data_IF_502911054211
#
_entry.id   IF_502911054211
#
_cell.length_a   1.000
_cell.length_b   1.000
_cell.length_c   1.000
_cell.angle_alpha   90.00
_cell.angle_beta   90.00
_cell.angle_gamma   90.00
#
_symmetry.space_group_name_H-M   'P 1'
#
loop_
_entity.id
_entity.type
_entity.pdbx_description
1 polymer ?
#
# COMPACT_ATOMS: atom_id res chain seq x y z
N UNK A 1 1.87 11.22 -47.63
CA UNK A 1 1.19 11.04 -46.10
C UNK A 1 1.71 9.86 -45.63
N UNK A 2 2.46 9.98 -44.25
CA UNK A 2 2.83 8.68 -43.76
C UNK A 2 2.48 9.49 -42.26
N UNK A 3 1.68 8.48 -41.43
CA UNK A 3 0.98 9.00 -39.74
C UNK A 3 1.79 9.10 -38.74
N UNK A 4 1.29 9.97 -37.90
CA UNK A 4 2.01 9.92 -36.31
C UNK A 4 1.09 9.54 -35.79
N UNK A 5 0.30 8.71 -35.46
CA UNK A 5 -0.79 8.14 -34.56
C UNK A 5 0.20 7.13 -33.29
N UNK A 6 0.80 6.68 -33.54
CA UNK A 6 1.80 5.91 -31.99
C UNK A 6 1.74 5.98 -31.00
N UNK A 7 2.54 7.79 -31.62
CA UNK A 7 3.87 8.16 -29.84
C UNK A 7 1.91 8.97 -28.82
N UNK A 8 1.35 9.28 -29.54
CA UNK A 8 0.37 9.77 -28.76
C UNK A 8 -0.55 8.59 -27.76
N UNK A 9 -1.17 7.63 -28.39
CA UNK A 9 -1.76 6.10 -27.75
C UNK A 9 -0.86 5.81 -26.54
N UNK A 10 0.60 6.44 -26.85
CA UNK A 10 1.60 5.56 -25.71
C UNK A 10 1.33 6.53 -24.54
N UNK A 11 1.33 7.65 -24.19
CA UNK A 11 1.29 8.97 -23.66
C UNK A 11 -0.08 9.11 -22.89
N UNK A 12 -1.24 8.93 -23.46
CA UNK A 12 -2.32 8.47 -23.13
C UNK A 12 -3.04 7.46 -22.64
N UNK A 13 -2.39 6.16 -22.37
CA UNK A 13 -2.12 4.86 -22.27
C UNK A 13 -1.74 5.23 -20.55
N UNK A 14 0.04 5.97 -20.95
CA UNK A 14 0.44 6.16 -19.37
C UNK A 14 -0.01 6.99 -18.67
N UNK A 15 -0.88 8.19 -18.85
CA UNK A 15 -1.12 9.51 -18.42
C UNK A 15 -2.85 8.51 -17.18
N UNK A 16 -3.75 7.60 -18.16
CA UNK A 16 -4.38 6.94 -17.35
C UNK A 16 -4.30 6.17 -16.67
N UNK A 17 -3.07 5.66 -16.11
CA UNK A 17 -2.40 4.47 -15.60
C UNK A 17 -2.41 4.92 -14.46
N UNK A 18 -1.34 6.47 -14.15
CA UNK A 18 -1.00 7.36 -13.24
C UNK A 18 -2.10 8.03 -12.48
N UNK A 19 -2.76 8.19 -13.59
CA UNK A 19 -4.36 8.86 -12.31
C UNK A 19 -5.21 8.01 -11.97
N UNK A 20 -5.42 6.74 -12.43
CA UNK A 20 -5.92 5.73 -11.89
C UNK A 20 -5.08 4.93 -10.38
N UNK A 21 -4.12 5.34 -10.66
CA UNK A 21 -3.22 4.91 -9.21
C UNK A 21 -3.46 5.96 -8.44
N UNK A 22 -3.37 7.22 -8.73
CA UNK A 22 -3.68 8.42 -8.03
C UNK A 22 -4.97 8.20 -6.94
N UNK A 23 -5.75 7.86 -7.87
CA UNK A 23 -7.13 7.99 -7.12
C UNK A 23 -7.18 6.36 -6.35
N UNK A 24 -6.62 5.61 -6.85
CA UNK A 24 -6.42 4.35 -5.88
C UNK A 24 -6.04 4.78 -4.35
N UNK A 25 -4.53 5.21 -4.72
CA UNK A 25 -4.32 6.00 -3.40
C UNK A 25 -4.99 6.91 -2.44
N UNK A 26 -5.87 7.93 -3.21
CA UNK A 26 -6.77 8.58 -2.45
C UNK A 26 -7.83 8.17 -1.95
N UNK A 27 -8.54 6.92 -1.98
CA UNK A 27 -9.16 5.82 -1.91
C UNK A 27 -8.88 5.46 -0.28
N UNK A 28 -7.63 4.47 -0.62
CA UNK A 28 -7.19 4.01 0.86
C UNK A 28 -6.76 5.38 1.83
N UNK A 29 -6.59 6.34 1.33
CA UNK A 29 -6.13 7.44 2.06
C UNK A 29 -7.30 7.86 3.35
N UNK A 30 -8.15 7.98 2.23
CA UNK A 30 -9.78 8.74 2.66
C UNK A 30 -10.14 7.30 3.79
N UNK A 31 -10.19 5.82 3.27
CA UNK A 31 -10.64 5.05 4.58
C UNK A 31 -9.92 5.12 5.45
N UNK A 32 -8.18 5.17 5.89
CA UNK A 32 -7.51 5.80 6.92
C UNK A 32 -8.29 6.78 7.57
N UNK A 33 -8.29 8.32 7.40
CA UNK A 33 -8.91 9.30 7.72
C UNK A 33 -10.18 9.31 8.06
N UNK A 34 -11.41 8.56 7.98
CA UNK A 34 -12.58 8.08 8.45
C UNK A 34 -12.66 7.09 9.65
N UNK A 35 -11.61 6.04 9.21
CA UNK A 35 -11.23 5.11 10.42
C UNK A 35 -10.80 5.37 11.41
N UNK A 36 -10.59 6.95 11.49
CA UNK A 36 -10.04 7.60 13.43
C UNK A 36 -10.89 8.58 13.01
N UNK A 37 -11.97 9.05 12.83
CA UNK A 37 -13.67 9.86 13.12
C UNK A 37 -12.79 10.91 13.63
N UNK A 38 -12.25 11.67 12.58
CA UNK A 38 -11.40 13.21 12.79
C UNK A 38 -12.15 13.86 12.28
N UNK A 39 -12.08 14.89 13.21
CA UNK A 39 -13.16 16.31 13.01
C UNK A 39 -12.55 17.36 11.55
N UNK A 40 -13.55 17.53 10.81
CA UNK A 40 -13.04 18.83 10.17
C UNK A 40 -12.92 20.01 10.59
N UNK A 41 -12.07 20.86 10.11
CA UNK A 41 -11.61 22.06 10.35
C UNK A 41 -11.57 23.36 9.44
N UNK A 42 -12.82 24.06 9.64
CA UNK A 42 -12.69 24.92 8.56
C UNK A 42 -11.74 25.77 8.50
N UNK A 43 -11.04 26.29 6.94
CA UNK A 43 -10.15 27.40 6.65
C UNK A 43 -10.72 28.66 6.94
N UNK A 44 -10.92 29.46 7.87
CA UNK A 44 -10.46 30.70 7.62
C UNK A 44 -9.37 31.47 7.00
N UNK A 45 -8.41 31.20 7.37
CA UNK A 45 -7.59 32.13 7.46
C UNK A 45 -5.83 31.61 7.30
N UNK A 46 -4.79 32.16 6.68
CA UNK A 46 -3.29 31.79 6.82
C UNK A 46 -2.98 31.93 8.24
N UNK A 47 -3.68 32.78 8.76
CA UNK A 47 -2.92 32.57 10.56
C UNK A 47 -3.23 31.64 11.04
N UNK A 48 -4.12 30.38 10.57
CA UNK A 48 -4.52 29.11 11.47
C UNK A 48 -3.36 28.30 11.27
N UNK A 49 -2.71 28.49 10.05
CA UNK A 49 -1.29 27.08 9.96
C UNK A 49 -0.57 27.73 10.74
N UNK A 50 -0.34 28.61 10.96
CA UNK A 50 0.83 29.52 12.16
C UNK A 50 1.00 29.17 13.68
N UNK A 51 -0.69 28.66 13.98
CA UNK A 51 -1.63 28.49 15.34
C UNK A 51 -0.61 26.63 15.49
N UNK A 52 -1.14 26.41 15.02
CA UNK A 52 -1.36 24.71 14.72
C UNK A 52 -0.25 24.60 15.32
N UNK A 53 1.45 24.66 14.77
CA UNK A 53 2.73 23.87 15.13
C UNK A 53 2.85 22.73 14.26
N UNK A 54 2.43 22.57 13.19
CA UNK A 54 2.28 21.67 11.94
C UNK A 54 3.88 21.78 10.92
N UNK A 55 4.65 23.21 11.77
CA UNK A 55 5.44 23.07 10.75
C UNK A 55 6.57 22.10 10.55
N UNK A 56 6.66 20.89 11.34
CA UNK A 56 7.58 20.01 11.22
C UNK A 56 7.11 18.56 11.18
N UNK A 57 5.70 18.36 11.55
CA UNK A 57 5.01 17.36 11.71
C UNK A 57 4.54 16.76 10.05
N UNK A 58 5.08 15.16 10.21
CA UNK A 58 4.44 14.02 9.30
C UNK A 58 2.78 14.26 9.14
N UNK A 59 2.15 14.13 8.80
CA UNK A 59 0.71 13.90 8.50
C UNK A 59 -0.18 12.98 7.57
N UNK A 60 -0.87 12.17 7.42
CA UNK A 60 -2.36 12.19 6.80
C UNK A 60 -3.04 13.19 6.65
N UNK A 61 -3.55 14.05 5.44
CA UNK A 61 -4.26 15.12 5.82
C UNK A 61 -5.78 14.96 4.17
N UNK A 62 -6.61 15.18 4.90
CA UNK A 62 -7.69 15.41 3.92
C UNK A 62 -8.52 17.13 3.84
N UNK A 63 -8.38 17.64 2.31
CA UNK A 63 -8.76 18.36 1.87
C UNK A 63 -10.60 18.44 1.66
N UNK A 64 -11.44 18.93 2.22
CA UNK A 64 -12.63 18.83 2.26
C UNK A 64 -13.59 20.10 1.54
N UNK A 65 -14.77 20.28 0.92
CA UNK A 65 -15.80 21.37 0.82
C UNK A 65 -17.64 20.61 1.17
N UNK A 66 -17.90 21.83 1.12
CA UNK A 66 -19.49 21.96 1.28
C UNK A 66 -19.44 22.52 -0.04
N UNK A 67 -20.89 22.51 -0.04
CA UNK A 67 -21.81 23.44 -1.13
C UNK A 67 -23.09 24.25 -0.16
N UNK A 68 -23.77 25.46 -1.06
CA UNK A 68 -24.91 25.84 -0.77
C UNK A 68 -25.85 24.96 -0.32
N UNK A 69 -25.78 23.99 -1.30
CA UNK A 69 -27.08 22.84 -1.41
C UNK A 69 -26.72 21.59 -0.24
N UNK A 70 -25.85 21.31 -0.24
CA UNK A 70 -25.02 20.20 0.68
C UNK A 70 -24.45 20.55 1.70
N UNK A 71 -24.43 20.36 2.96
CA UNK A 71 -23.85 20.68 3.97
C UNK A 71 -22.68 19.84 4.31
N UNK A 72 -23.35 18.54 4.28
CA UNK A 72 -21.90 17.59 4.22
C UNK A 72 -20.74 18.03 3.88
N UNK A 73 -19.66 17.67 4.66
CA UNK A 73 -18.53 17.75 3.42
C UNK A 73 -17.94 16.94 3.00
N UNK A 74 -17.77 17.12 1.64
CA UNK A 74 -16.54 15.94 0.74
C UNK A 74 -15.67 16.21 0.47
N UNK A 75 -14.71 14.87 0.14
CA UNK A 75 -13.42 15.29 -0.16
C UNK A 75 -13.20 15.82 -1.62
N UNK A 76 -11.81 16.98 -1.77
CA UNK A 76 -11.80 17.18 -2.91
C UNK A 76 -10.43 16.66 -3.07
N UNK A 77 -9.32 16.24 -1.65
CA UNK A 77 -8.45 15.49 -2.03
C UNK A 77 -8.02 14.98 -0.76
N UNK A 78 -6.99 14.03 -0.54
CA UNK A 78 -5.99 13.58 0.35
C UNK A 78 -4.55 12.74 -0.02
N UNK A 79 -3.95 13.34 1.26
CA UNK A 79 -2.72 12.99 0.34
C UNK A 79 -1.77 12.15 1.90
N UNK A 80 -0.62 11.79 2.12
CA UNK A 80 0.28 11.41 3.41
C UNK A 80 1.63 12.59 2.62
N UNK A 81 1.91 13.22 3.54
CA UNK A 81 2.21 14.34 3.98
C UNK A 81 3.75 13.46 4.09
N UNK A 82 4.53 13.11 3.04
CA UNK A 82 5.45 11.70 3.89
C UNK A 82 7.19 12.73 3.93
N UNK A 83 7.13 13.16 2.84
CA UNK A 83 8.40 13.85 2.67
C UNK A 83 8.63 15.58 3.14
N UNK A 84 7.15 16.36 3.38
CA UNK A 84 6.95 17.39 3.61
C UNK A 84 6.27 17.71 4.70
N UNK A 85 6.71 18.87 5.46
CA UNK A 85 5.63 18.59 6.79
C UNK A 85 4.21 19.15 6.47
N UNK A 86 3.37 18.74 7.49
CA UNK A 86 2.12 18.99 6.80
C UNK A 86 1.37 20.46 6.78
N UNK A 87 2.78 21.32 7.85
CA UNK A 87 2.28 23.25 7.53
C UNK A 87 2.51 23.67 6.30
N UNK A 88 3.29 22.66 5.76
CA UNK A 88 4.17 23.46 4.05
C UNK A 88 3.02 22.76 2.79
N UNK A 89 2.43 21.73 3.20
CA UNK A 89 1.88 21.27 2.32
C UNK A 89 0.71 21.83 2.48
N UNK A 90 -0.51 21.88 3.27
CA UNK A 90 -1.40 22.41 3.43
C UNK A 90 -1.12 24.21 3.13
N UNK A 91 -0.52 24.86 3.44
CA UNK A 91 0.14 26.20 2.34
C UNK A 91 0.36 26.13 0.90
N UNK A 92 0.42 25.07 0.11
CA UNK A 92 0.38 24.73 -1.04
C UNK A 92 -1.42 24.62 -1.91
N UNK A 93 -1.76 23.98 -0.99
CA UNK A 93 -3.26 24.21 -0.85
C UNK A 93 -4.16 24.97 -0.79
N UNK A 94 -4.12 25.74 0.29
CA UNK A 94 -5.05 26.84 0.08
C UNK A 94 -4.32 28.36 0.12
N UNK A 95 -2.54 28.27 -1.13
CA UNK A 95 -2.53 29.40 -1.64
C UNK A 95 -3.22 29.54 -3.00
N UNK A 96 -3.95 30.27 -3.79
CA UNK A 96 -4.26 30.96 -4.80
C UNK A 96 -2.96 31.65 -5.46
N UNK A 97 -1.38 31.56 -5.29
CA UNK A 97 -1.01 31.86 -5.65
C UNK A 97 0.31 30.32 -6.41
N UNK A 98 -0.66 29.19 -6.04
CA UNK A 98 0.32 28.10 -5.69
C UNK A 98 -0.49 27.46 -6.82
N UNK A 99 -0.40 26.01 -7.79
CA UNK A 99 -0.90 25.53 -8.31
C UNK A 99 -2.24 24.83 -7.70
N UNK A 100 -1.92 24.13 -6.53
CA UNK A 100 -2.69 23.80 -5.92
C UNK A 100 -4.30 23.88 -5.66
N UNK A 101 -3.81 25.63 -4.95
CA UNK A 101 -4.70 26.66 -4.64
C UNK A 101 -5.46 27.33 -5.54
N UNK A 102 -4.93 27.34 -6.62
CA UNK A 102 -6.18 27.62 -7.84
C UNK A 102 -6.72 26.82 -8.24
N UNK A 103 -6.35 25.70 -8.31
CA UNK A 103 -7.43 24.57 -8.13
C UNK A 103 -8.76 25.07 -7.37
N UNK A 104 -8.22 24.55 -6.12
CA UNK A 104 -9.49 24.91 -5.17
C UNK A 104 -10.09 26.32 -5.48
N UNK A 105 -9.70 27.14 -5.40
CA UNK A 105 -10.06 28.63 -5.86
C UNK A 105 -11.16 28.28 -6.71
N UNK A 106 -10.70 27.93 -8.15
CA UNK A 106 -11.47 27.82 -9.61
C UNK A 106 -12.61 27.05 -9.05
N UNK A 107 -12.47 26.27 -8.09
CA UNK A 107 -13.33 24.98 -7.23
C UNK A 107 -14.56 26.23 -6.93
N UNK A 108 -14.05 26.96 -5.83
CA UNK A 108 -14.89 28.03 -4.92
C UNK A 108 -15.60 28.59 -6.07
N UNK A 109 -15.00 29.33 -7.05
CA UNK A 109 -15.96 30.05 -7.70
C UNK A 109 -16.65 29.70 -8.99
N UNK A 110 -16.50 28.47 -10.07
CA UNK A 110 -16.94 27.79 -10.77
C UNK A 110 -18.40 26.80 -10.17
N UNK A 111 -17.40 26.03 -8.69
CA UNK A 111 -18.37 25.01 -8.85
C UNK A 111 -19.37 25.22 -7.47
N UNK A 112 -19.53 26.56 -7.00
CA UNK A 112 -20.44 27.11 -6.03
C UNK A 112 -20.04 26.11 -4.63
N UNK A 113 -18.84 25.84 -4.53
CA UNK A 113 -17.97 25.89 -2.84
C UNK A 113 -18.69 26.53 -2.13
N UNK A 114 -18.64 26.42 -1.22
CA UNK A 114 -19.12 27.62 0.09
C UNK A 114 -17.98 27.74 1.31
N UNK A 115 -17.45 26.61 1.70
CA UNK A 115 -16.26 26.60 2.49
C UNK A 115 -15.68 25.12 2.26
N UNK A 116 -14.42 25.17 2.49
CA UNK A 116 -13.22 24.46 2.44
C UNK A 116 -12.71 24.23 3.51
N UNK A 117 -12.72 23.14 4.01
CA UNK A 117 -12.11 22.07 5.59
C UNK A 117 -10.85 21.16 5.04
N UNK A 118 -10.12 21.10 5.92
CA UNK A 118 -9.01 20.41 6.34
C UNK A 118 -9.07 19.81 7.65
N UNK A 119 -8.67 17.81 7.46
CA UNK A 119 -8.25 17.11 8.48
C UNK A 119 -7.31 16.61 7.83
N UNK A 120 -6.68 16.25 9.38
CA UNK A 120 -5.71 15.56 9.49
C UNK A 120 -5.66 14.28 10.62
N UNK A 121 -4.72 13.36 10.32
CA UNK A 121 -3.56 12.47 11.48
C UNK A 121 -2.37 12.99 11.44
N UNK A 122 -1.74 13.16 12.48
CA UNK A 122 0.16 12.95 12.53
C UNK A 122 0.17 11.57 12.49
N UNK A 123 1.76 11.52 12.24
CA UNK A 123 1.82 10.24 12.08
C UNK A 123 3.50 10.39 11.96
N UNK A 124 4.09 8.93 12.66
CA UNK A 124 5.64 8.89 12.73
C UNK A 124 6.01 8.65 11.31
N UNK A 125 7.54 9.06 11.11
CA UNK A 125 8.15 8.88 10.11
C UNK A 125 7.78 7.33 9.29
N UNK A 126 8.06 6.29 10.28
CA UNK A 126 7.99 5.29 10.27
C UNK A 126 6.70 4.37 10.12
N UNK A 127 5.77 5.17 10.31
CA UNK A 127 4.19 5.18 9.73
C UNK A 127 4.25 5.71 8.19
N UNK A 128 4.64 6.82 7.68
CA UNK A 128 4.87 7.54 6.71
C UNK A 128 5.39 6.19 6.34
N UNK A 129 6.76 5.90 6.01
CA UNK A 129 7.30 4.33 5.43
C UNK A 129 6.86 3.44 5.45
N UNK A 130 5.71 2.78 6.25
CA UNK A 130 4.74 1.77 6.31
C UNK A 130 3.84 2.13 5.30
N UNK A 131 3.08 2.88 5.36
CA UNK A 131 1.95 3.48 4.17
C UNK A 131 2.81 3.36 3.19
N UNK A 132 3.82 3.92 2.68
CA UNK A 132 4.66 4.06 1.26
C UNK A 132 5.07 2.74 1.15
N UNK A 133 5.29 1.55 1.66
CA UNK A 133 5.62 0.24 1.23
C UNK A 133 4.23 -0.46 1.20
N UNK A 134 3.17 -0.12 1.50
CA UNK A 134 1.62 -0.37 1.30
C UNK A 134 1.22 -0.05 0.07
N UNK A 135 1.64 1.57 -0.21
CA UNK A 135 0.59 1.76 -1.15
C UNK A 135 1.42 1.84 -2.84
N UNK A 136 2.81 1.96 -2.80
CA UNK A 136 3.94 2.65 -3.84
C UNK A 136 4.83 1.62 -3.61
N UNK A 137 5.58 0.68 -2.97
CA UNK A 137 5.69 -0.76 -2.84
C UNK A 137 5.04 -2.13 -3.80
N UNK A 138 5.76 -2.47 -4.84
CA UNK A 138 4.91 -3.39 -5.74
C UNK A 138 5.27 -4.71 -5.22
N UNK A 139 4.52 -5.75 -5.13
CA UNK A 139 4.94 -7.21 -5.03
C UNK A 139 5.85 -7.71 -5.94
N UNK A 140 6.76 -8.45 -5.27
CA UNK A 140 7.76 -8.93 -5.93
C UNK A 140 7.38 -10.84 -5.83
N UNK A 141 7.23 -11.61 -6.75
CA UNK A 141 7.17 -13.12 -6.41
C UNK A 141 7.89 -13.96 -6.09
N UNK A 142 7.77 -14.72 -5.10
CA UNK A 142 8.95 -15.44 -4.65
C UNK A 142 8.79 -16.35 -5.61
N UNK A 143 9.93 -16.93 -6.58
CA UNK A 143 9.71 -18.13 -7.28
C UNK A 143 10.05 -19.36 -6.18
N UNK A 144 9.73 -20.54 -6.89
CA UNK A 144 9.59 -21.80 -6.49
C UNK A 144 10.43 -23.32 -6.68
N UNK A 145 11.22 -24.27 -6.27
CA UNK A 145 11.70 -24.87 -7.30
C UNK A 145 10.42 -26.10 -7.41
N UNK A 146 9.90 -26.92 -8.72
CA UNK A 146 9.46 -27.36 -8.75
C UNK A 146 9.92 -28.75 -8.29
N UNK A 147 9.33 -29.68 -7.77
CA UNK A 147 9.51 -30.62 -6.87
C UNK A 147 10.29 -32.32 -7.98
N UNK A 148 11.26 -32.30 -8.01
CA UNK A 148 11.89 -33.54 -8.98
C UNK A 148 11.62 -34.27 -8.40
N UNK A 149 11.20 -35.08 -7.52
CA UNK A 149 11.62 -36.45 -6.87
C UNK A 149 11.24 -36.41 -5.24
N UNK A 150 10.75 -35.37 -4.84
CA UNK A 150 10.57 -34.79 -3.44
C UNK A 150 9.57 -33.98 -3.11
N UNK A 151 8.84 -33.87 -1.82
CA UNK A 151 7.57 -33.37 -1.36
C UNK A 151 7.95 -32.22 -0.71
N UNK A 152 9.11 -31.88 -0.93
CA UNK A 152 10.21 -30.32 -0.46
C UNK A 152 10.29 -29.52 -1.72
N UNK A 153 9.77 -28.25 -1.62
CA UNK A 153 9.50 -27.08 -2.32
C UNK A 153 10.51 -26.12 -1.76
N UNK A 154 11.44 -25.52 -2.33
CA UNK A 154 12.16 -24.68 -1.66
C UNK A 154 11.60 -23.25 -2.57
N UNK A 155 11.81 -21.90 -1.44
CA UNK A 155 11.63 -20.27 -1.98
C UNK A 155 13.15 -20.33 -2.39
N UNK A 156 12.85 -19.31 -3.85
CA UNK A 156 14.31 -18.89 -4.48
C UNK A 156 13.61 -17.44 -4.14
N UNK A 157 14.36 -16.57 -3.56
CA UNK A 157 14.33 -15.66 -3.51
C UNK A 157 14.58 -14.27 -4.39
N UNK A 158 14.15 -13.22 -4.65
CA UNK A 158 14.49 -12.76 -5.36
C UNK A 158 16.01 -11.65 -5.19
N UNK A 159 16.94 -11.84 -6.34
CA UNK A 159 18.58 -11.19 -6.29
C UNK A 159 17.98 -9.75 -5.82
N UNK A 160 19.31 -8.73 -5.39
CA UNK A 160 19.24 -7.82 -5.03
C UNK A 160 18.25 -6.97 -3.86
N UNK A 161 18.02 -7.84 -2.67
CA UNK A 161 17.46 -7.62 -1.62
C UNK A 161 18.33 -6.94 -0.62
N UNK A 162 17.90 -5.83 -0.06
CA UNK A 162 19.37 -4.68 0.50
C UNK A 162 19.77 -5.40 1.75
N UNK A 163 21.18 -4.88 1.86
CA UNK A 163 22.13 -5.39 3.39
C UNK A 163 21.65 -4.36 4.25
N UNK A 164 20.75 -3.30 4.46
CA UNK A 164 20.77 -2.27 5.45
C UNK A 164 19.19 -2.53 6.24
N UNK A 165 19.30 -1.71 7.00
CA UNK A 165 17.26 -1.58 8.02
C UNK A 165 16.87 -1.55 7.36
N UNK A 166 14.94 -1.96 7.95
CA UNK A 166 13.97 -1.73 6.50
C UNK A 166 12.75 -2.41 7.13
N UNK A 167 11.69 -1.84 6.42
CA UNK A 167 10.14 -2.98 6.70
C UNK A 167 10.45 -4.17 5.57
N UNK A 168 9.70 -4.66 6.13
CA UNK A 168 9.36 -5.58 5.00
C UNK A 168 7.98 -6.56 4.55
N UNK A 169 6.80 -7.06 4.06
CA UNK A 169 6.20 -7.62 4.08
C UNK A 169 5.86 -8.72 3.58
N UNK A 170 5.58 -9.90 4.13
CA UNK A 170 4.98 -11.17 3.10
C UNK A 170 3.53 -11.56 2.82
N UNK A 171 3.32 -11.66 1.78
CA UNK A 171 1.82 -11.70 1.23
C UNK A 171 1.70 -13.52 0.48
N UNK A 172 0.68 -13.57 -0.13
CA UNK A 172 0.33 -14.94 -0.52
C UNK A 172 -0.91 -14.45 -1.54
N UNK A 173 -1.06 -15.55 -2.61
CA UNK A 173 -2.34 -15.42 -3.47
C UNK A 173 -3.44 -16.14 -2.66
N UNK A 174 -4.80 -15.77 -2.69
CA UNK A 174 -5.35 -16.43 -2.04
C UNK A 174 -6.36 -17.11 -3.37
N UNK A 175 -5.83 -18.51 -3.42
CA UNK A 175 -6.33 -19.05 -4.86
C UNK A 175 -8.28 -18.73 -4.43
N UNK A 176 -9.36 -18.41 -5.21
CA UNK A 176 -10.56 -17.93 -5.18
C UNK A 176 -11.22 -19.55 -5.23
N UNK A 177 -12.67 -20.16 -3.99
CA UNK A 177 -12.95 -21.14 -4.15
C UNK A 177 -13.01 -22.01 -5.55
N UNK A 178 -12.51 -23.02 -5.78
CA UNK A 178 -12.50 -23.81 -6.92
C UNK A 178 -14.04 -23.90 -7.31
N UNK A 179 -14.48 -23.10 -8.06
CA UNK A 179 -15.88 -23.66 -8.64
C UNK A 179 -16.45 -24.84 -8.78
N UNK A 180 -17.40 -25.53 -8.43
CA UNK A 180 -17.38 -26.84 -8.46
C UNK A 180 -17.73 -27.29 -10.17
N UNK A 181 -16.82 -27.88 -10.61
CA UNK A 181 -16.27 -28.48 -11.73
C UNK A 181 -17.49 -28.72 -12.69
N UNK A 182 -17.83 -28.25 -13.66
CA UNK A 182 -18.86 -28.80 -14.74
C UNK A 182 -18.16 -29.68 -15.48
N UNK A 183 -18.60 -31.06 -15.24
CA UNK A 183 -18.42 -32.53 -16.46
C UNK A 183 -18.72 -31.96 -17.80
N UNK A 184 -18.18 -31.47 -18.44
CA UNK A 184 -18.44 -31.86 -20.41
C UNK A 184 -17.72 -31.23 -21.04
N UNK A 185 -17.22 -31.75 -22.19
CA UNK A 185 -16.36 -31.21 -23.33
C UNK A 185 -16.49 -30.05 -23.83
N UNK A 186 -15.51 -29.28 -24.24
CA UNK A 186 -14.79 -28.32 -25.33
C UNK A 186 -16.24 -27.89 -26.39
N UNK A 187 -16.39 -26.63 -26.44
CA UNK A 187 -16.14 -26.11 -27.66
C UNK A 187 -16.20 -24.48 -27.77
N UNK A 188 -15.53 -23.32 -27.74
CA UNK A 188 -15.44 -21.89 -27.90
C UNK A 188 -14.80 -20.78 -27.25
N UNK A 189 -13.49 -20.36 -28.11
CA UNK A 189 -13.19 -19.14 -28.06
C UNK A 189 -13.53 -18.50 -26.74
N UNK A 190 -13.18 -18.81 -25.49
CA UNK A 190 -12.83 -17.71 -24.29
C UNK A 190 -12.08 -16.96 -24.38
N UNK A 191 -11.74 -15.50 -25.01
CA UNK A 191 -11.82 -14.41 -25.01
C UNK A 191 -10.89 -14.39 -23.60
N UNK A 192 -9.46 -14.62 -23.43
CA UNK A 192 -8.79 -14.10 -21.85
C UNK A 192 -9.07 -12.80 -21.67
N UNK A 193 -10.16 -12.86 -21.08
CA UNK A 193 -10.39 -11.44 -20.22
C UNK A 193 -8.89 -10.99 -19.77
N UNK A 194 -8.75 -9.19 -19.56
CA UNK A 194 -7.13 -8.95 -19.47
C UNK A 194 -7.18 -9.54 -17.62
N UNK A 195 -5.83 -10.52 -17.70
CA UNK A 195 -5.40 -11.24 -16.32
C UNK A 195 -5.80 -9.96 -14.77
N UNK A 196 -7.42 -10.16 -14.00
CA UNK A 196 -7.05 -8.89 -13.10
C UNK A 196 -5.36 -9.21 -12.62
N UNK A 197 -4.98 -8.65 -11.66
CA UNK A 197 -3.95 -8.87 -11.26
C UNK A 197 -3.87 -9.21 -10.07
N UNK A 198 -3.30 -10.65 -9.55
CA UNK A 198 -3.46 -11.26 -8.73
C UNK A 198 -3.82 -11.05 -7.38
N UNK A 199 -4.86 -10.75 -6.60
CA UNK A 199 -5.53 -10.46 -5.23
C UNK A 199 -4.41 -11.48 -4.09
N UNK A 200 -3.16 -10.29 -3.97
CA UNK A 200 -2.46 -10.71 -2.68
C UNK A 200 -2.82 -10.33 -1.30
N UNK A 201 -2.97 -11.15 -0.62
CA UNK A 201 -2.89 -10.91 1.05
C UNK A 201 -2.29 -10.94 1.75
N UNK A 202 -1.88 -9.85 2.29
CA UNK A 202 -0.88 -9.57 3.87
C UNK A 202 -0.84 -10.78 4.64
N UNK A 203 -0.15 -11.43 5.05
CA UNK A 203 0.09 -12.02 5.80
C UNK A 203 0.78 -11.74 7.10
N UNK A 204 1.99 -11.27 6.79
CA UNK A 204 3.20 -10.61 7.44
C UNK A 204 3.65 -9.36 7.30
N UNK A 205 3.70 -8.47 8.76
CA UNK A 205 5.23 -7.45 8.40
C UNK A 205 6.41 -7.82 9.48
N UNK A 206 7.42 -7.47 8.94
CA UNK A 206 8.74 -7.88 9.61
C UNK A 206 9.08 -6.43 9.64
N UNK A 207 9.64 -6.20 11.12
CA UNK A 207 10.54 -5.27 11.16
C UNK A 207 12.13 -5.54 11.15
N UNK A 208 13.24 -5.14 10.18
CA UNK A 208 14.34 -5.42 10.46
C UNK A 208 15.33 -4.30 11.00
N UNK A 209 15.18 -4.38 12.29
CA UNK A 209 16.13 -3.65 13.03
C UNK A 209 17.37 -3.60 13.26
N UNK A 210 17.16 -4.96 14.12
CA UNK A 210 18.77 -5.84 14.67
C UNK A 210 19.43 -6.57 13.42
N UNK A 211 18.80 -6.60 12.52
CA UNK A 211 19.48 -7.44 10.94
C UNK A 211 18.67 -6.76 9.93
N UNK A 212 19.71 -6.75 8.79
CA UNK A 212 19.08 -6.42 7.96
C UNK A 212 18.36 -6.93 7.18
N UNK A 213 17.47 -6.74 6.13
CA UNK A 213 16.07 -7.07 5.09
C UNK A 213 16.55 -8.40 4.56
N UNK A 214 17.73 -8.32 4.00
CA UNK A 214 18.13 -9.73 3.30
C UNK A 214 18.20 -11.03 4.65
N UNK A 215 19.21 -10.70 5.58
CA UNK A 215 19.24 -11.83 6.58
C UNK A 215 18.00 -12.02 7.06
N UNK A 216 16.86 -11.12 7.15
CA UNK A 216 15.49 -11.22 7.78
C UNK A 216 14.79 -12.44 6.81
N UNK A 217 14.90 -11.80 5.54
CA UNK A 217 14.18 -12.86 4.42
C UNK A 217 15.03 -13.75 4.62
N UNK A 218 15.82 -13.74 4.64
CA UNK A 218 16.90 -15.68 4.17
C UNK A 218 15.86 -16.57 5.87
N UNK A 219 16.29 -15.43 6.78
CA UNK A 219 16.14 -16.75 8.05
C UNK A 219 14.30 -17.18 8.03
N UNK A 220 14.06 -16.56 7.23
CA UNK A 220 12.17 -16.78 7.13
C UNK A 220 11.55 -18.22 6.17
N UNK A 221 12.79 -18.03 4.75
CA UNK A 221 12.70 -18.90 3.85
C UNK A 221 13.62 -19.82 3.42
N UNK A 222 14.88 -19.74 4.20
CA UNK A 222 15.80 -20.78 4.56
C UNK A 222 16.09 -21.43 5.47
N UNK A 223 15.45 -21.45 6.64
CA UNK A 223 15.48 -21.70 8.20
C UNK A 223 16.07 -23.30 7.98
N UNK A 224 16.62 -23.75 8.12
CA UNK A 224 17.15 -25.37 8.36
C UNK A 224 16.54 -25.88 9.03
N UNK A 225 16.25 -27.15 8.59
CA UNK A 225 15.71 -28.52 9.25
C UNK A 225 15.77 -28.87 10.42
N UNK A 226 17.31 -28.39 11.26
CA UNK A 226 17.86 -29.05 11.83
C UNK A 226 17.53 -28.20 13.32
N UNK A 227 16.64 -26.77 13.12
CA UNK A 227 15.81 -26.23 14.19
C UNK A 227 14.10 -26.31 14.35
N UNK A 228 13.89 -27.41 13.69
CA UNK A 228 12.46 -27.84 14.03
C UNK A 228 12.22 -28.47 15.41
N UNK A 229 12.07 -27.34 16.36
CA UNK A 229 11.58 -27.25 17.22
C UNK A 229 9.87 -27.63 17.07
N UNK A 230 9.22 -28.22 18.11
CA UNK A 230 7.62 -27.70 18.29
C UNK A 230 7.10 -26.80 18.56
N UNK A 231 7.20 -25.79 18.31
CA UNK A 231 6.68 -24.56 18.52
C UNK A 231 7.14 -23.74 17.40
N UNK A 232 5.97 -23.62 16.40
CA UNK A 232 6.50 -22.87 14.90
C UNK A 232 5.00 -22.33 14.48
N UNK A 233 4.89 -21.14 15.48
CA UNK A 233 2.96 -20.51 15.56
C UNK A 233 3.20 -19.26 14.53
N UNK A 234 3.80 -18.69 13.79
CA UNK A 234 3.49 -17.29 13.67
C UNK A 234 4.22 -18.06 11.57
N UNK A 235 4.66 -17.09 10.84
CA UNK A 235 4.75 -16.88 9.91
C UNK A 235 5.94 -18.07 9.28
N UNK A 236 6.75 -18.16 9.89
CA UNK A 236 7.86 -19.30 9.34
C UNK A 236 7.22 -21.17 9.69
N UNK A 237 6.10 -20.67 10.24
CA UNK A 237 5.21 -22.54 9.96
C UNK A 237 4.39 -22.35 9.14
N UNK A 238 3.74 -21.54 9.14
CA UNK A 238 3.03 -21.18 7.20
C UNK A 238 3.87 -21.83 6.03
N UNK A 239 5.38 -20.63 6.49
CA UNK A 239 6.08 -21.53 5.02
C UNK A 239 6.68 -22.26 4.75
N UNK A 240 7.27 -23.03 5.94
CA UNK A 240 7.14 -24.39 5.66
C UNK A 240 6.23 -25.75 5.33
N UNK A 241 5.06 -25.02 6.02
CA UNK A 241 3.88 -26.14 5.50
C UNK A 241 3.93 -25.74 4.07
N UNK A 242 3.96 -24.58 3.40
CA UNK A 242 3.44 -24.43 1.91
C UNK A 242 4.93 -24.78 1.39
N UNK A 243 6.34 -24.95 1.67
CA UNK A 243 7.06 -25.83 1.35
C UNK A 243 7.01 -27.58 1.49
N UNK A 244 6.20 -28.17 2.20
CA UNK A 244 5.60 -29.00 2.46
C UNK A 244 4.57 -29.45 1.11
N UNK A 245 4.48 -29.77 -0.20
CA UNK A 245 3.41 -29.75 -1.19
C UNK A 245 3.32 -31.16 -1.30
N UNK A 246 1.65 -31.76 -1.03
CA UNK A 246 1.27 -32.93 -1.49
C UNK A 246 1.51 -33.34 -2.95
N UNK A 247 1.90 -34.02 -3.69
CA UNK A 247 1.91 -34.82 -5.13
C UNK A 247 0.80 -34.38 -5.50
N UNK A 248 0.64 -33.58 -6.15
CA UNK A 248 -0.51 -33.35 -7.64
C UNK A 248 -1.16 -31.70 -7.04
N UNK A 249 -0.69 -31.32 -5.71
CA UNK A 249 -1.49 -29.83 -5.65
C UNK A 249 -0.04 -28.87 -5.72
N UNK A 250 -0.31 -27.55 -6.24
CA UNK A 250 0.06 -26.02 -6.70
C UNK A 250 0.84 -25.67 -5.48
N UNK A 251 1.97 -25.79 -4.70
CA UNK A 251 2.25 -24.37 -4.10
C UNK A 251 1.54 -23.52 -4.12
N UNK A 252 0.82 -22.43 -3.05
CA UNK A 252 0.42 -20.92 -2.93
C UNK A 252 1.46 -20.38 -3.33
N UNK A 253 1.21 -19.03 -4.57
CA UNK A 253 2.21 -18.10 -4.88
C UNK A 253 2.68 -17.10 -2.97
N UNK A 254 3.93 -17.27 -3.43
CA UNK A 254 4.27 -15.88 -2.32
C UNK A 254 4.53 -15.01 -2.45
N UNK A 255 4.70 -13.57 -2.14
CA UNK A 255 5.22 -12.37 -2.37
C UNK A 255 6.33 -12.05 -1.35
N UNK A 256 6.92 -10.89 -1.73
CA UNK A 256 7.68 -10.04 -0.91
C UNK A 256 7.35 -8.57 -1.45
N UNK A 257 7.68 -7.92 -0.26
CA UNK A 257 8.08 -6.40 -0.41
C UNK A 257 8.57 -5.54 0.13
N UNK A 258 9.55 -5.02 0.38
CA UNK A 258 10.76 -4.22 1.22
C UNK A 258 10.86 -2.89 1.21
N UNK A 259 11.23 -1.85 2.00
CA UNK A 259 11.32 -0.77 1.82
C UNK A 259 12.30 -0.35 2.70
N UNK A 260 13.74 -0.17 2.19
CA UNK A 260 14.67 0.75 3.25
C UNK A 260 14.43 1.76 4.03
N UNK A 261 14.85 1.72 5.83
CA UNK A 261 14.43 2.27 7.00
C UNK A 261 15.38 2.43 7.86
N UNK A 262 16.06 4.07 7.85
CA UNK A 262 16.85 4.19 8.93
C UNK A 262 16.62 3.66 10.23
N UNK A 263 18.00 3.19 10.85
CA UNK A 263 17.55 2.35 12.48
C UNK A 263 16.37 3.23 13.32
N UNK A 264 16.89 4.66 13.28
CA UNK A 264 16.43 5.53 14.31
C UNK A 264 14.82 5.65 14.27
N UNK A 265 14.15 5.37 13.16
CA UNK A 265 12.78 5.35 12.57
C UNK A 265 12.13 4.35 12.76
N UNK A 266 12.59 2.88 12.54
CA UNK A 266 12.03 1.87 12.99
C UNK A 266 11.01 1.34 14.21
N UNK A 267 11.72 1.35 15.18
CA UNK A 267 11.11 1.80 16.49
C UNK A 267 9.87 2.93 17.12
N UNK A 268 9.90 4.36 16.41
CA UNK A 268 8.84 4.72 16.32
C UNK A 268 7.00 4.25 16.11
N UNK A 269 6.22 4.50 16.29
CA UNK A 269 4.67 4.22 16.13
C UNK A 269 4.31 2.75 16.04
N UNK A 270 2.81 3.07 15.73
CA UNK A 270 1.94 1.43 15.86
C UNK A 270 2.23 0.88 14.49
N UNK A 271 3.40 0.74 13.81
CA UNK A 271 3.39 -0.14 11.95
C UNK A 271 2.49 -1.11 12.35
N UNK A 272 2.14 -2.16 12.82
CA UNK A 272 1.02 -2.92 12.40
C UNK A 272 -0.01 -2.76 12.52
N UNK A 273 -0.14 -1.78 13.42
CA UNK A 273 -1.64 -1.48 13.32
C UNK A 273 -2.31 -0.56 12.40
N UNK A 274 -0.96 0.92 11.83
CA UNK A 274 -1.09 1.59 11.09
C UNK A 274 -0.98 0.89 9.68
N UNK A 275 -0.58 -0.12 9.31
CA UNK A 275 -0.74 -1.42 7.90
C UNK A 275 -2.32 -2.26 8.28
N UNK A 276 -2.53 -2.65 9.16
CA UNK A 276 -3.93 -2.85 9.60
C UNK A 276 -5.13 -2.32 9.19
N UNK A 277 -4.75 -1.52 9.87
CA UNK A 277 -5.88 0.04 9.55
C UNK A 277 -5.95 0.44 7.77
N UNK A 278 -4.46 0.44 7.56
CA UNK A 278 -4.72 0.51 5.74
C UNK A 278 -4.93 -0.34 5.11
N UNK A 279 -5.10 -1.67 5.20
CA UNK A 279 -5.10 -2.94 4.32
C UNK A 279 -6.67 -3.10 4.92
N UNK A 280 -7.02 -2.88 6.04
CA UNK A 280 -8.52 -3.20 6.15
C UNK A 280 -8.55 -4.38 7.13
N UNK A 281 -7.51 -5.22 7.42
CA UNK A 281 -8.08 -6.66 8.43
C UNK A 281 -6.83 -6.53 8.89
N UNK A 282 -7.13 -7.50 10.09
CA UNK A 282 -5.59 -8.12 10.91
C UNK A 282 -4.57 -8.42 10.40
N UNK A 283 -2.84 -8.70 9.97
CA UNK A 283 -2.31 -9.74 10.00
C UNK A 283 -2.50 -10.74 10.54
N UNK A 284 -2.39 -11.55 9.56
CA UNK A 284 -2.79 -13.36 10.19
C UNK A 284 -1.41 -13.97 11.07
N UNK A 285 -0.25 -13.50 11.21
CA UNK A 285 0.95 -13.92 11.73
C UNK A 285 1.78 -13.17 12.46
N UNK A 286 1.13 -12.20 13.01
CA UNK A 286 1.62 -10.73 13.76
C UNK A 286 1.23 -10.59 15.46
N UNK A 287 0.63 -11.87 15.66
CA UNK A 287 -0.36 -11.83 16.97
C UNK A 287 0.68 -12.45 17.94
#
# INVERSE_FOLDING_TARGET
DEMPTTKRTLKIKQESSEDSQKRDVMQNIVQILESVQLKWELFQSWTDFSRLHLSNKLAIFGIGYNTRWKEDIRYHYAEISSQVPLGKRLREYFNSEKPEGRVIMTRVQKMNWKNVYYKFLEITISEARCLELHMEIDWIPIAHSKPTGGNVVQYLLPGGIPKSPGLYAIGYEECPPKAPSPEAPADGDAARAPAESPRIVYCYLGIAEVRTLQQCLFLHFQANGKSLGKEWGGINGFLSQNCLVEPGVSPKSVYIKFVEVERDFLSAGSLVECLEKAIGYPLKFNN
#
